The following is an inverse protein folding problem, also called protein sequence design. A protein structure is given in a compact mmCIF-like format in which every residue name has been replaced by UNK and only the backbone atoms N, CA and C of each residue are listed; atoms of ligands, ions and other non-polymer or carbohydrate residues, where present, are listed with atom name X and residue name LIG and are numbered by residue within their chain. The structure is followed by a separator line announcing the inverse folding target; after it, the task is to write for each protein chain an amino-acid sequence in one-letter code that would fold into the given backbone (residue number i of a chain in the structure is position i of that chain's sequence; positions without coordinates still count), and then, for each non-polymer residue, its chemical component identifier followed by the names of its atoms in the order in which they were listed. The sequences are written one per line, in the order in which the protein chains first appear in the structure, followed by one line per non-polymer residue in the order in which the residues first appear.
data_IF_625037401622
#
_entry.id   IF_625037401622
#
_cell.length_a   1.000
_cell.length_b   1.000
_cell.length_c   1.000
_cell.angle_alpha   90.00
_cell.angle_beta   90.00
_cell.angle_gamma   90.00
#
_symmetry.space_group_name_H-M   'P 1'
#
loop_
_entity.id
_entity.type
_entity.pdbx_description
1 polymer ?
#
# COMPACT_ATOMS: atom_id res chain seq x y z
N UNK A 1 4.43 -26.69 11.34
CA UNK A 1 4.15 -25.35 11.48
C UNK A 1 4.78 -24.48 12.86
N UNK A 2 5.74 -23.26 12.95
CA UNK A 2 5.52 -22.87 14.27
C UNK A 2 4.76 -21.48 14.03
N UNK A 3 3.91 -20.90 15.06
CA UNK A 3 2.75 -20.11 15.13
C UNK A 3 3.58 -18.79 14.70
N UNK A 4 4.85 -18.65 14.95
CA UNK A 4 5.20 -17.41 14.35
C UNK A 4 5.39 -17.53 12.67
N UNK A 5 5.88 -18.46 12.09
CA UNK A 5 5.66 -18.69 10.51
C UNK A 5 4.32 -18.67 9.93
N UNK A 6 3.48 -18.77 10.59
CA UNK A 6 1.92 -18.99 10.41
C UNK A 6 1.48 -17.28 10.17
N UNK A 7 2.11 -16.87 11.48
CA UNK A 7 1.63 -14.89 11.58
C UNK A 7 2.52 -14.28 10.49
N UNK A 8 4.10 -14.79 10.16
CA UNK A 8 4.37 -13.99 9.19
C UNK A 8 3.44 -14.28 7.47
N UNK A 9 3.43 -15.83 7.62
CA UNK A 9 2.59 -15.89 5.81
C UNK A 9 1.42 -14.87 6.21
N UNK A 10 0.57 -14.86 7.05
CA UNK A 10 -0.54 -14.17 6.97
C UNK A 10 -0.72 -12.91 6.43
N UNK A 11 0.47 -12.13 7.13
CA UNK A 11 0.89 -10.62 7.21
C UNK A 11 1.32 -10.54 5.71
N UNK A 12 2.18 -11.12 4.94
CA UNK A 12 2.36 -11.22 3.62
C UNK A 12 1.47 -10.90 3.01
N UNK A 13 0.59 -12.16 2.87
CA UNK A 13 -0.97 -12.41 2.36
C UNK A 13 -1.62 -11.28 2.55
N UNK A 14 -1.92 -10.39 3.96
CA UNK A 14 -2.29 -9.54 3.81
C UNK A 14 -1.78 -8.03 3.15
N UNK A 15 -0.71 -7.99 3.39
CA UNK A 15 0.39 -7.21 2.52
C UNK A 15 0.01 -7.12 0.98
N UNK A 16 0.09 -8.22 0.64
CA UNK A 16 -0.38 -8.21 -1.24
C UNK A 16 -1.86 -8.06 -1.57
N UNK A 17 -2.69 -8.81 -0.78
CA UNK A 17 -4.08 -8.84 -0.81
C UNK A 17 -4.50 -7.08 -0.51
N UNK A 18 -4.47 -6.39 -0.13
CA UNK A 18 -4.42 -4.70 0.21
C UNK A 18 -3.51 -4.24 -1.33
N UNK A 19 -2.47 -4.41 -1.37
CA UNK A 19 -1.71 -3.85 -2.15
C UNK A 19 -2.46 -3.99 -3.65
N UNK A 20 -2.71 -5.55 -4.18
CA UNK A 20 -3.83 -5.71 -4.79
C UNK A 20 -4.69 -4.99 -5.58
N UNK A 21 -5.85 -4.54 -4.14
CA UNK A 21 -6.86 -3.80 -4.06
C UNK A 21 -6.70 -2.13 -4.26
N UNK A 22 -5.69 -1.96 -4.11
CA UNK A 22 -5.71 -0.66 -3.84
C UNK A 22 -4.83 -0.28 -5.55
N UNK A 23 -3.43 -0.94 -6.04
CA UNK A 23 -3.65 -0.86 -7.02
C UNK A 23 -4.65 -1.19 -8.28
N UNK A 24 -5.53 -2.08 -8.20
CA UNK A 24 -6.04 -2.25 -9.21
C UNK A 24 -7.76 -1.14 -9.05
N UNK A 25 -7.99 -0.53 -7.75
CA UNK A 25 -8.73 0.68 -7.95
C UNK A 25 -8.26 2.20 -8.77
N UNK A 26 -6.90 1.98 -8.50
CA UNK A 26 -5.96 3.45 -8.79
C UNK A 26 -5.74 3.02 -10.07
N UNK A 27 -5.80 2.17 -10.71
CA UNK A 27 -5.62 1.54 -12.26
C UNK A 27 -6.96 1.75 -13.04
N UNK A 28 -8.07 1.56 -12.46
CA UNK A 28 -9.66 1.35 -12.46
C UNK A 28 -9.70 3.15 -12.63
N UNK A 29 -9.22 3.78 -11.70
CA UNK A 29 -9.79 5.38 -11.47
C UNK A 29 -8.67 5.86 -13.02
N UNK A 30 -7.66 5.35 -12.66
CA UNK A 30 -7.07 6.29 -14.24
C UNK A 30 -7.19 5.68 -15.98
N UNK A 31 -8.04 4.57 -15.41
CA UNK A 31 -8.49 4.15 -16.76
C UNK A 31 -9.56 4.96 -17.16
N UNK A 32 -10.69 4.78 -16.23
CA UNK A 32 -12.04 5.74 -15.96
C UNK A 32 -11.53 7.13 -16.98
N UNK A 33 -10.67 7.79 -15.93
CA UNK A 33 -10.00 9.05 -16.15
C UNK A 33 -9.90 9.51 -17.55
N UNK A 34 -9.37 8.58 -18.27
CA UNK A 34 -8.17 8.75 -19.11
C UNK A 34 -9.53 8.53 -20.40
N UNK A 35 -10.52 8.03 -20.29
CA UNK A 35 -11.51 8.03 -20.95
C UNK A 35 -12.75 9.07 -21.39
N UNK A 36 -12.67 9.89 -20.54
CA UNK A 36 -13.41 11.34 -20.57
C UNK A 36 -12.19 12.29 -20.40
N UNK A 37 -11.43 12.22 -20.88
CA UNK A 37 -9.76 13.23 -20.91
C UNK A 37 -9.68 14.31 -19.63
N UNK A 38 -9.91 13.37 -18.57
CA UNK A 38 -9.65 14.12 -17.07
C UNK A 38 -8.49 13.47 -17.14
N UNK A 39 -7.26 14.61 -17.47
CA UNK A 39 -5.64 13.90 -17.39
C UNK A 39 -5.02 14.34 -16.28
N UNK A 40 -5.76 15.41 -15.38
CA UNK A 40 -5.23 15.53 -13.79
C UNK A 40 -5.28 14.52 -12.83
N UNK A 41 -6.49 14.05 -13.07
CA UNK A 41 -7.31 12.73 -12.63
C UNK A 41 -5.84 11.75 -12.81
N UNK A 42 -5.76 11.28 -13.77
CA UNK A 42 -4.87 10.18 -14.77
C UNK A 42 -3.95 10.54 -14.03
N UNK A 43 -3.29 11.51 -13.76
CA UNK A 43 -1.98 12.02 -13.07
C UNK A 43 -1.77 11.73 -11.67
N UNK A 44 -2.79 12.20 -11.14
CA UNK A 44 -3.14 11.75 -9.39
C UNK A 44 -3.30 10.46 -9.47
N UNK A 45 -3.70 9.69 -10.27
CA UNK A 45 -4.13 8.30 -10.29
C UNK A 45 -2.72 7.33 -10.31
N UNK A 46 -1.86 8.01 -11.31
CA UNK A 46 -0.08 7.42 -11.68
C UNK A 46 0.26 7.75 -10.55
N UNK A 47 0.71 8.53 -9.85
CA UNK A 47 1.13 9.18 -8.59
C UNK A 47 0.74 8.65 -7.40
N UNK A 48 -0.54 8.02 -7.57
CA UNK A 48 -0.53 7.47 -6.64
C UNK A 48 -0.44 5.32 -7.05
N UNK A 49 0.07 5.23 -7.74
CA UNK A 49 0.67 4.01 -8.13
C UNK A 49 1.93 3.69 -7.98
N UNK A 50 2.90 5.22 -8.14
CA UNK A 50 4.30 5.08 -7.56
C UNK A 50 4.41 5.18 -6.25
N UNK A 51 3.15 5.95 -5.86
CA UNK A 51 3.31 6.26 -4.25
C UNK A 51 3.32 4.96 -3.79
N UNK A 52 2.29 3.72 -3.89
CA UNK A 52 2.00 2.39 -3.41
C UNK A 52 3.12 1.86 -3.62
N UNK A 53 4.22 1.73 -4.83
CA UNK A 53 4.98 1.36 -4.92
C UNK A 53 6.42 1.52 -4.46
N UNK A 54 6.08 2.98 -3.75
CA UNK A 54 7.43 3.36 -2.73
C UNK A 54 7.07 2.86 -1.59
N UNK A 55 5.60 2.62 -0.65
CA UNK A 55 5.35 2.16 0.20
C UNK A 55 6.17 0.61 0.77
N UNK A 56 5.85 -0.43 -0.64
CA UNK A 56 6.10 -1.52 -0.87
C UNK A 56 7.55 -1.29 -0.79
N UNK A 57 8.46 -1.23 -1.37
CA UNK A 57 10.33 -0.23 -1.19
C UNK A 57 10.40 -0.57 -0.13
N UNK A 58 9.73 0.68 0.52
CA UNK A 58 10.05 0.93 2.31
C UNK A 58 9.50 -0.71 2.97
N UNK A 59 8.89 -0.94 2.71
CA UNK A 59 8.42 -2.29 3.49
C UNK A 59 9.69 -2.99 2.86
N UNK A 60 10.25 -3.58 2.28
CA UNK A 60 10.74 -4.16 1.95
C UNK A 60 12.63 -3.94 2.30
N UNK A 61 12.86 -2.96 2.56
CA UNK A 61 13.85 -2.10 3.27
C UNK A 61 13.97 -2.61 4.62
N UNK A 62 12.78 -1.98 5.20
CA UNK A 62 12.67 -2.96 6.83
C UNK A 62 12.96 -3.94 7.27
N UNK A 63 12.48 -4.92 6.08
CA UNK A 63 12.66 -6.22 5.88
C UNK A 63 13.68 -6.65 6.05
N UNK A 64 14.52 -6.14 4.60
CA UNK A 64 15.87 -6.49 4.50
C UNK A 64 16.72 -6.27 5.97
N UNK A 65 16.78 -5.10 6.22
CA UNK A 65 17.48 -4.88 7.29
C UNK A 65 17.65 -5.23 8.60
N UNK A 66 16.03 -5.89 9.04
CA UNK A 66 16.02 -6.77 10.27
C UNK A 66 16.47 -8.02 9.86
N UNK A 67 16.30 -8.63 8.07
CA UNK A 67 16.83 -9.61 7.93
C UNK A 67 18.66 -9.67 8.10
N UNK A 68 18.95 -8.63 8.17
CA UNK A 68 20.47 -8.50 8.16
C UNK A 68 20.94 -8.06 9.60
N UNK A 69 20.52 -8.03 10.15
CA UNK A 69 20.83 -7.78 11.77
C UNK A 69 20.48 -9.13 12.20
N UNK A 70 21.65 -9.93 12.46
CA UNK A 70 21.85 -11.05 12.92
C UNK A 70 21.86 -11.89 14.52
N UNK A 71 22.00 -10.26 14.94
CA UNK A 71 22.18 -10.44 16.46
C UNK A 71 21.52 -9.66 17.48
N UNK A 72 20.72 -10.21 18.59
CA UNK A 72 19.23 -9.43 19.34
C UNK A 72 17.77 -9.61 18.91
N UNK A 73 17.70 -10.35 17.99
CA UNK A 73 16.49 -10.72 17.23
C UNK A 73 15.61 -10.96 18.69
N UNK A 74 14.46 -10.07 19.37
CA UNK A 74 13.78 -10.33 20.10
C UNK A 74 12.09 -9.56 19.84
N UNK A 75 10.88 -10.39 20.97
CA UNK A 75 9.72 -10.03 20.24
C UNK A 75 9.57 -8.06 20.35
N UNK A 76 10.11 -7.10 21.10
CA UNK A 76 10.34 -6.08 20.86
C UNK A 76 11.14 -5.34 19.12
N UNK A 77 12.34 -6.25 18.72
CA UNK A 77 12.39 -5.88 17.71
C UNK A 77 11.40 -6.51 15.97
N UNK A 78 10.62 -7.44 16.86
CA UNK A 78 10.19 -8.00 16.06
C UNK A 78 9.13 -6.83 15.49
N UNK A 79 7.81 -6.53 16.45
CA UNK A 79 6.98 -5.78 16.88
C UNK A 79 7.52 -4.33 16.24
N UNK A 80 8.69 -3.93 16.37
CA UNK A 80 9.08 -2.66 15.80
C UNK A 80 9.23 -2.68 13.83
N UNK A 81 9.36 -3.76 13.72
CA UNK A 81 9.32 -4.05 12.27
C UNK A 81 8.48 -4.22 11.49
N UNK A 82 7.29 -4.72 12.70
CA UNK A 82 5.58 -4.93 12.30
C UNK A 82 5.39 -3.41 12.08
N UNK A 83 5.50 -2.14 12.82
CA UNK A 83 5.44 -1.02 13.02
C UNK A 83 5.70 -0.09 12.13
N UNK A 84 6.99 -0.30 11.78
CA UNK A 84 7.68 0.24 10.55
C UNK A 84 7.41 -0.21 9.40
N UNK A 85 6.92 -1.28 8.79
CA UNK A 85 6.77 -1.75 7.79
C UNK A 85 5.43 -1.26 7.69
N UNK A 86 4.18 -1.72 8.42
CA UNK A 86 2.71 -1.69 8.54
C UNK A 86 1.88 -0.61 8.51
N UNK A 87 2.07 0.58 9.62
CA UNK A 87 1.78 1.39 9.85
C UNK A 87 1.46 2.34 8.74
N UNK A 88 2.81 2.35 8.37
CA UNK A 88 2.83 3.28 6.90
C UNK A 88 2.71 2.78 5.74
N UNK A 89 2.54 1.07 5.38
CA UNK A 89 1.55 0.30 4.25
C UNK A 89 0.49 0.64 4.45
N UNK A 90 -0.42 -0.25 5.50
CA UNK A 90 -1.66 -0.23 5.29
C UNK A 90 -2.34 1.33 5.27
N UNK A 91 -1.94 2.45 6.13
CA UNK A 91 -1.81 4.04 6.31
C UNK A 91 -1.89 4.44 5.43
N UNK A 92 -0.59 4.03 4.17
CA UNK A 92 -0.72 5.14 3.22
C UNK A 92 -1.61 4.17 2.14
N UNK A 93 -1.72 3.26 2.20
CA UNK A 93 -2.79 2.41 1.19
C UNK A 93 -4.00 2.77 1.70
N UNK A 94 -4.71 2.29 2.40
CA UNK A 94 -5.78 3.31 3.08
C UNK A 94 -6.56 4.95 2.24
N UNK A 95 -4.54 5.96 2.60
CA UNK A 95 -5.42 7.07 2.16
C UNK A 95 -5.07 6.95 0.62
N UNK A 96 -4.40 6.36 -0.27
CA UNK A 96 -4.75 5.97 -1.35
C UNK A 96 -6.29 5.56 -2.08
N UNK A 97 -6.32 4.61 -1.40
CA UNK A 97 -7.89 4.24 -1.51
C UNK A 97 -9.10 5.56 -1.16
N UNK A 98 -8.60 6.01 -0.42
CA UNK A 98 -10.00 7.14 -0.19
C UNK A 98 -9.49 8.10 -1.08
N UNK A 99 -8.21 8.41 -1.94
CA UNK A 99 -8.17 9.21 -2.91
C UNK A 99 -8.63 9.36 -3.91
N UNK A 100 -8.22 7.54 -4.28
CA UNK A 100 -9.49 7.31 -5.55
C UNK A 100 -10.42 7.29 -5.79
N UNK A 101 -10.88 7.00 -4.33
CA UNK A 101 -12.69 7.49 -4.52
C UNK A 101 -13.22 8.22 -4.53
N UNK A 102 -12.22 9.41 -3.74
CA UNK A 102 -12.65 11.08 -4.06
C UNK A 102 -12.24 11.38 -5.48
N UNK A 103 -11.64 11.11 -6.47
CA UNK A 103 -11.41 11.44 -7.59
C UNK A 103 -12.55 10.72 -8.32
N UNK A 104 -12.64 9.46 -8.06
CA UNK A 104 -13.86 8.92 -9.11
C UNK A 104 -15.25 9.80 -8.26
N UNK A 105 -15.59 10.29 -8.00
CA UNK A 105 -16.71 11.09 -7.24
C UNK A 105 -16.84 11.97 -7.40
N UNK A 106 -15.65 12.79 -7.94
CA UNK A 106 -15.29 13.95 -8.61
C UNK A 106 -15.83 14.04 -10.12
N UNK A 107 -15.72 12.75 -10.90
CA UNK A 107 -15.68 12.23 -12.19
C UNK A 107 -17.31 12.21 -12.27
N UNK A 108 -18.11 11.73 -10.91
CA UNK A 108 -19.38 11.06 -11.27
C UNK A 108 -20.06 12.52 -11.15
N UNK A 109 -19.77 13.93 -11.07
CA UNK A 109 -20.13 15.01 -10.51
C UNK A 109 -20.95 15.17 -8.95
N UNK A 110 -20.40 14.01 -8.03
CA UNK A 110 -21.06 13.86 -7.14
C UNK A 110 -20.04 14.52 -5.62
N UNK A 111 -18.97 15.24 -6.11
CA UNK A 111 -17.87 15.90 -5.11
C UNK A 111 -18.44 17.20 -5.34
N UNK A 112 -19.50 17.47 -4.57
CA UNK A 112 -19.18 19.60 -4.33
C UNK A 112 -18.62 19.04 -2.68
#
# INVERSE_FOLDING_TARGET
MTIGLAVLIAYALAIAGVTLLVAGRLVRCGYRAARVARYAIVASCVAGVAALVALLAWAALVWLAYGVAHSGKNAWTDLRTFALSGVPLFGGAWGLWRMARHLEARMEGRGA
#
